data_IF_979014283903
#
_entry.id   IF_979014283903
#
_cell.length_a   1.000
_cell.length_b   1.000
_cell.length_c   1.000
_cell.angle_alpha   90.00
_cell.angle_beta   90.00
_cell.angle_gamma   90.00
#
_symmetry.space_group_name_H-M   'P 1'
#
loop_
_entity.id
_entity.type
_entity.pdbx_description
1 polymer ?
#
# COMPACT_ATOMS: atom_id res chain seq x y z
N UNK A 1 -30.90 29.74 48.32
CA UNK A 1 -29.97 28.90 46.99
C UNK A 1 -29.75 27.42 47.23
N UNK A 2 -30.70 26.34 46.33
CA UNK A 2 -30.32 25.61 46.32
C UNK A 2 -29.50 24.54 45.22
N UNK A 3 -28.32 24.32 46.36
CA UNK A 3 -27.10 23.89 45.60
C UNK A 3 -27.15 22.55 46.14
N UNK A 4 -27.38 21.09 45.20
CA UNK A 4 -26.59 19.85 46.25
C UNK A 4 -25.59 19.56 46.61
N UNK A 5 -25.78 18.59 47.56
CA UNK A 5 -24.85 18.38 48.54
C UNK A 5 -23.64 18.09 47.43
N UNK A 6 -23.89 17.04 46.60
CA UNK A 6 -22.61 16.38 45.78
C UNK A 6 -22.10 17.43 44.85
N UNK A 7 -22.96 18.83 44.81
CA UNK A 7 -22.05 20.24 43.80
C UNK A 7 -21.22 20.97 44.90
N UNK A 8 -21.46 21.06 45.96
CA UNK A 8 -21.07 21.64 47.00
C UNK A 8 -19.39 21.25 47.47
N UNK A 9 -19.43 19.79 47.70
CA UNK A 9 -18.46 18.98 47.61
C UNK A 9 -17.66 18.68 46.51
N UNK A 10 -18.21 19.05 45.46
CA UNK A 10 -17.70 18.38 43.98
C UNK A 10 -16.11 19.41 44.30
N UNK A 11 -14.87 18.66 44.62
CA UNK A 11 -13.77 19.55 44.10
C UNK A 11 -12.79 18.49 42.75
N UNK A 12 -12.92 19.73 42.38
CA UNK A 12 -12.16 19.26 40.94
C UNK A 12 -11.00 18.79 41.12
N UNK A 13 -11.29 17.45 40.52
CA UNK A 13 -9.31 16.41 40.62
C UNK A 13 -8.69 17.55 39.68
N UNK A 14 -7.88 17.86 40.32
CA UNK A 14 -6.66 18.42 39.48
C UNK A 14 -5.87 17.54 38.68
N UNK A 15 -6.28 16.60 37.85
CA UNK A 15 -5.22 15.61 37.35
C UNK A 15 -3.86 16.09 36.26
N UNK A 16 -3.06 16.61 37.27
CA UNK A 16 -1.81 17.34 36.72
C UNK A 16 -1.11 16.02 35.67
N UNK A 17 -1.39 14.62 36.20
CA UNK A 17 -0.62 13.70 35.75
C UNK A 17 -1.49 13.23 34.61
N UNK A 18 -2.72 13.32 34.07
CA UNK A 18 -3.62 13.38 32.85
C UNK A 18 -3.16 14.50 32.30
N UNK A 19 -3.46 15.69 32.72
CA UNK A 19 -2.54 16.58 32.16
C UNK A 19 -1.70 16.15 30.95
N UNK A 20 -0.32 15.94 32.06
CA UNK A 20 0.77 15.75 31.04
C UNK A 20 0.69 14.47 30.13
N UNK A 21 0.17 13.75 30.45
CA UNK A 21 0.18 11.97 29.51
C UNK A 21 -1.06 12.87 28.72
N UNK A 22 -1.98 13.63 28.45
CA UNK A 22 -2.22 14.45 27.16
C UNK A 22 -1.31 15.10 26.64
N UNK A 23 -0.74 15.86 26.99
CA UNK A 23 0.46 16.55 26.69
C UNK A 23 1.56 15.55 25.90
N UNK A 24 1.77 14.36 26.55
CA UNK A 24 2.98 13.00 25.46
C UNK A 24 2.01 13.13 24.86
N UNK A 25 0.63 12.56 24.91
CA UNK A 25 0.29 11.94 23.80
C UNK A 25 0.30 12.99 22.55
N UNK A 26 -0.11 14.05 22.72
CA UNK A 26 -0.28 15.54 21.77
C UNK A 26 1.04 15.52 20.84
N UNK A 27 1.84 15.55 21.32
CA UNK A 27 3.28 15.39 21.19
C UNK A 27 3.94 14.43 20.09
N UNK A 28 3.01 13.09 20.66
CA UNK A 28 3.40 11.94 19.98
C UNK A 28 2.19 12.05 18.43
N UNK A 29 1.24 12.46 18.55
CA UNK A 29 0.55 12.60 17.63
C UNK A 29 1.14 13.25 16.48
N UNK A 30 1.53 14.62 16.78
CA UNK A 30 2.30 15.94 16.01
C UNK A 30 3.64 15.25 14.93
N UNK A 31 4.16 14.58 15.97
CA UNK A 31 5.35 13.64 15.41
C UNK A 31 5.03 12.93 14.23
N UNK A 32 3.90 12.24 14.28
CA UNK A 32 3.20 11.00 13.86
C UNK A 32 2.51 11.96 12.14
N UNK A 33 2.27 12.81 13.00
CA UNK A 33 1.19 13.26 11.60
C UNK A 33 1.85 14.42 10.75
N UNK A 34 3.59 14.60 11.17
CA UNK A 34 4.63 15.52 10.34
C UNK A 34 5.35 14.45 9.53
N UNK A 35 5.09 13.34 10.57
CA UNK A 35 6.07 12.20 9.35
C UNK A 35 4.94 11.66 8.31
N UNK A 36 3.54 11.59 8.32
CA UNK A 36 2.92 10.78 7.30
C UNK A 36 1.50 12.03 7.83
N UNK A 37 1.97 12.96 6.81
CA UNK A 37 0.71 13.86 6.70
C UNK A 37 -0.68 13.68 6.17
N UNK A 38 -0.56 12.13 5.50
CA UNK A 38 -1.83 12.03 4.67
C UNK A 38 -2.58 10.64 5.72
N UNK A 39 -2.25 10.13 7.22
CA UNK A 39 -2.58 9.65 8.23
C UNK A 39 -3.63 9.96 8.53
N UNK A 40 -4.68 9.15 8.86
CA UNK A 40 -6.27 9.60 8.90
C UNK A 40 -6.19 9.09 10.99
N UNK A 41 -6.62 9.47 11.40
CA UNK A 41 -6.80 9.30 12.92
C UNK A 41 -6.83 7.98 13.47
N UNK A 42 -7.05 6.74 12.64
CA UNK A 42 -7.27 5.28 12.77
C UNK A 42 -5.50 4.72 12.43
N UNK A 43 -4.93 5.16 11.96
CA UNK A 43 -3.22 4.87 11.52
C UNK A 43 -2.73 5.69 12.55
N UNK A 44 -2.75 7.01 12.97
CA UNK A 44 -2.27 7.24 13.77
C UNK A 44 -2.19 6.52 15.44
N UNK A 45 -3.47 6.04 15.51
CA UNK A 45 -3.87 5.31 16.87
C UNK A 45 -3.52 3.68 16.41
N UNK A 46 -3.23 3.35 15.55
CA UNK A 46 -2.34 2.30 15.46
C UNK A 46 -0.61 2.82 15.63
N UNK A 47 -0.53 3.46 15.03
CA UNK A 47 1.02 3.88 15.25
C UNK A 47 1.37 4.32 16.49
N UNK A 48 0.66 5.10 17.53
CA UNK A 48 0.48 5.39 18.85
C UNK A 48 0.41 3.89 19.76
N UNK A 49 -0.09 2.41 19.47
CA UNK A 49 -0.17 1.55 19.65
C UNK A 49 1.13 0.93 19.55
N UNK A 50 1.71 1.06 18.22
CA UNK A 50 3.19 0.25 18.22
C UNK A 50 4.35 0.92 19.13
N UNK A 51 3.85 2.21 19.47
CA UNK A 51 5.07 3.35 20.18
C UNK A 51 4.86 2.88 21.71
N UNK A 52 3.81 2.05 21.77
CA UNK A 52 3.25 1.31 23.57
C UNK A 52 2.55 2.02 23.82
N UNK A 53 1.81 3.06 23.52
CA UNK A 53 1.01 4.69 24.17
C UNK A 53 -0.57 3.63 23.08
N UNK A 54 -1.09 3.15 24.43
CA UNK A 54 -3.11 2.47 24.32
C UNK A 54 -3.47 3.56 24.53
N UNK A 55 -4.40 4.29 23.45
CA UNK A 55 -5.19 5.66 23.32
C UNK A 55 -6.53 5.20 22.40
N UNK A 56 -7.24 5.51 23.36
CA UNK A 56 -8.68 5.12 22.64
C UNK A 56 -8.39 6.23 21.52
N UNK A 57 -9.27 5.85 20.32
CA UNK A 57 -9.45 6.04 18.89
C UNK A 57 -9.83 7.40 18.62
N UNK A 58 -11.38 7.47 19.50
CA UNK A 58 -12.03 8.66 19.63
C UNK A 58 -11.41 9.72 20.50
N UNK A 59 -10.38 9.34 20.95
CA UNK A 59 -9.67 10.64 21.56
C UNK A 59 -8.66 10.83 20.85
N UNK A 60 -7.94 10.62 19.92
CA UNK A 60 -7.42 10.44 18.89
C UNK A 60 -7.67 11.57 17.90
N UNK A 61 -8.67 10.94 17.48
CA UNK A 61 -9.37 11.88 16.31
C UNK A 61 -10.10 13.44 17.30
N UNK A 62 -10.50 13.45 18.04
CA UNK A 62 -10.58 14.70 19.12
C UNK A 62 -9.34 15.91 19.41
N UNK A 63 -8.32 15.07 19.69
CA UNK A 63 -6.73 15.63 19.99
C UNK A 63 -6.18 16.41 18.15
N UNK A 64 -6.88 15.37 17.30
CA UNK A 64 -6.01 15.99 16.16
C UNK A 64 -7.10 16.85 15.75
N UNK A 65 -8.33 16.65 15.77
CA UNK A 65 -9.37 18.09 15.27
C UNK A 65 -8.94 19.11 16.17
N UNK A 66 -8.64 19.39 17.87
CA UNK A 66 -8.47 20.12 18.38
C UNK A 66 -7.10 20.86 17.95
N UNK A 67 -5.98 20.10 17.14
CA UNK A 67 -4.92 20.67 16.88
C UNK A 67 -4.61 20.80 15.45
N UNK A 68 -5.62 21.20 14.85
CA UNK A 68 -6.09 21.14 13.31
C UNK A 68 -5.30 20.51 12.61
N UNK A 69 -5.39 19.19 13.01
CA UNK A 69 -4.35 18.40 12.42
C UNK A 69 -5.08 17.13 11.19
N UNK A 70 -5.62 17.81 10.05
CA UNK A 70 -6.00 16.82 8.90
C UNK A 70 -5.05 16.19 7.79
N UNK A 71 -5.88 14.77 7.80
CA UNK A 71 -5.56 14.33 6.52
C UNK A 71 -5.63 14.91 5.38
N UNK A 72 -4.36 15.15 5.14
CA UNK A 72 -4.74 15.63 3.32
C UNK A 72 -5.57 14.97 2.30
N UNK A 73 -6.39 15.36 1.55
CA UNK A 73 -6.71 14.15 0.54
C UNK A 73 -6.42 14.59 -0.53
N UNK A 74 -6.01 13.74 -1.29
CA UNK A 74 -5.86 14.10 -2.67
C UNK A 74 -6.89 14.80 -3.72
N UNK A 75 -6.67 15.09 -4.84
CA UNK A 75 -7.91 15.55 -5.72
C UNK A 75 -8.14 14.04 -6.30
N UNK A 76 -8.73 14.51 -7.40
CA UNK A 76 -9.84 12.89 -7.47
C UNK A 76 -8.76 13.87 -9.03
N UNK A 77 -8.17 12.52 -10.11
CA UNK A 77 -8.01 12.38 -11.41
C UNK A 77 -8.76 11.37 -12.51
N UNK A 78 -8.76 11.40 -13.21
CA UNK A 78 -9.67 10.73 -14.87
C UNK A 78 -8.18 9.72 -15.29
N UNK A 79 -8.81 8.73 -15.60
CA UNK A 79 -7.89 7.75 -16.01
C UNK A 79 -8.17 7.70 -17.68
N UNK A 80 -7.05 7.57 -18.32
CA UNK A 80 -7.03 7.16 -19.68
C UNK A 80 -6.28 5.80 -20.38
N UNK A 81 -7.02 4.52 -20.40
CA UNK A 81 -6.65 3.67 -20.85
C UNK A 81 -7.20 3.63 -22.24
N UNK A 82 -5.83 3.18 -23.42
CA UNK A 82 -6.30 2.95 -24.51
C UNK A 82 -6.35 1.13 -24.38
N UNK A 83 -7.48 0.31 -24.92
CA UNK A 83 -7.58 -0.78 -25.02
C UNK A 83 -8.05 -1.73 -26.34
N UNK A 84 -8.21 -0.67 -27.14
CA UNK A 84 -8.56 -1.42 -28.16
C UNK A 84 -7.30 -1.70 -29.23
N UNK A 85 -7.18 -2.78 -29.39
CA UNK A 85 -5.31 -4.04 -30.07
C UNK A 85 -6.59 -5.10 -29.99
N UNK A 86 -5.82 -5.80 -31.39
CA UNK A 86 -6.06 -7.15 -31.93
C UNK A 86 -4.75 -8.41 -31.30
N UNK A 87 -4.45 -7.88 -30.63
CA UNK A 87 -3.31 -8.92 -29.57
C UNK A 87 -4.03 -10.18 -28.57
N UNK A 88 -3.49 -11.61 -28.70
CA UNK A 88 -4.49 -12.39 -28.00
C UNK A 88 -4.62 -11.72 -26.57
N UNK A 89 -5.68 -12.31 -25.87
CA UNK A 89 -6.48 -12.20 -24.86
C UNK A 89 -6.43 -13.02 -23.95
N UNK A 90 -6.31 -12.73 -22.61
CA UNK A 90 -6.25 -14.28 -21.89
C UNK A 90 -7.44 -14.36 -20.87
N UNK A 91 -8.17 -15.07 -20.62
CA UNK A 91 -9.03 -15.48 -19.03
C UNK A 91 -8.65 -14.59 -18.42
N UNK A 92 -9.74 -14.21 -17.44
CA UNK A 92 -9.94 -13.54 -16.08
C UNK A 92 -9.68 -14.84 -15.12
N UNK A 93 -8.52 -15.17 -14.46
CA UNK A 93 -8.34 -16.41 -13.49
C UNK A 93 -7.89 -15.76 -12.42
N UNK A 94 -8.27 -14.29 -11.77
CA UNK A 94 -8.35 -13.35 -10.67
C UNK A 94 -9.80 -13.29 -10.32
N UNK A 95 -10.82 -13.91 -11.12
CA UNK A 95 -12.06 -13.67 -10.72
C UNK A 95 -12.38 -14.74 -10.00
N UNK A 96 -13.18 -14.40 -8.35
CA UNK A 96 -13.82 -14.93 -7.52
C UNK A 96 -12.36 -15.78 -7.20
N UNK A 97 -11.29 -15.75 -7.02
CA UNK A 97 -10.08 -16.11 -6.63
C UNK A 97 -9.83 -15.46 -5.06
N UNK A 98 -9.86 -16.60 -3.93
CA UNK A 98 -9.71 -16.69 -2.47
C UNK A 98 -7.97 -16.09 -2.18
N UNK A 99 -7.68 -15.12 -2.18
CA UNK A 99 -6.08 -14.86 -2.03
C UNK A 99 -5.64 -15.24 -0.79
N UNK A 100 -4.77 -16.45 -0.81
CA UNK A 100 -4.79 -16.85 0.87
C UNK A 100 -2.54 -16.99 1.22
N UNK A 101 -2.30 -16.91 0.06
CA UNK A 101 -0.67 -16.57 0.27
C UNK A 101 0.02 -15.27 -0.47
N UNK A 102 1.85 -15.60 0.27
CA UNK A 102 1.80 -14.54 -0.82
C UNK A 102 2.75 -15.44 -1.79
N UNK A 103 2.83 -14.46 -3.60
CA UNK A 103 2.85 -14.60 -4.43
C UNK A 103 2.04 -15.85 -5.36
N UNK A 104 0.78 -15.22 -4.87
CA UNK A 104 -0.70 -16.17 -5.36
C UNK A 104 -0.63 -15.23 -6.80
N UNK A 105 -1.35 -14.28 -6.10
CA UNK A 105 -1.30 -13.25 -7.30
C UNK A 105 -1.10 -11.92 -7.37
N UNK A 106 -0.44 -11.92 -8.17
CA UNK A 106 -0.19 -10.30 -8.98
C UNK A 106 -0.77 -9.63 -9.34
N UNK A 107 -1.30 -8.58 -9.31
CA UNK A 107 -1.92 -7.15 -9.95
C UNK A 107 -0.71 -6.36 -10.46
N UNK A 108 -0.85 -5.52 -11.92
CA UNK A 108 0.22 -5.21 -12.29
C UNK A 108 -0.50 -3.90 -13.12
N UNK A 109 -0.29 -2.49 -13.22
CA UNK A 109 -0.55 -1.76 -14.12
C UNK A 109 0.38 -0.40 -14.11
N UNK A 110 0.26 0.37 -15.02
CA UNK A 110 0.74 1.72 -15.39
C UNK A 110 0.01 2.88 -14.80
N UNK A 111 0.40 3.99 -14.53
CA UNK A 111 0.26 4.81 -14.47
C UNK A 111 1.47 6.48 -14.57
N UNK A 112 0.74 7.45 -14.81
CA UNK A 112 1.63 8.50 -14.75
C UNK A 112 1.84 9.38 -13.98
N UNK A 113 2.79 10.23 -13.45
CA UNK A 113 3.16 11.35 -12.74
C UNK A 113 3.54 12.48 -13.43
N UNK A 114 2.99 13.46 -13.47
CA UNK A 114 3.33 14.67 -13.80
C UNK A 114 4.38 15.43 -13.60
N UNK A 115 5.26 16.11 -14.11
CA UNK A 115 6.38 16.76 -14.35
C UNK A 115 6.38 18.08 -14.63
N UNK A 116 7.04 18.84 -14.19
CA UNK A 116 7.18 20.22 -14.94
C UNK A 116 6.68 20.50 -16.50
N UNK A 117 7.35 19.69 -17.42
CA UNK A 117 7.10 19.88 -18.84
C UNK A 117 6.65 18.97 -19.64
N UNK A 118 6.17 17.92 -18.69
CA UNK A 118 5.67 16.09 -19.46
C UNK A 118 5.49 15.30 -18.13
N UNK A 119 5.06 14.15 -18.85
CA UNK A 119 4.52 12.95 -18.08
C UNK A 119 6.07 11.71 -17.34
N UNK A 120 6.32 10.96 -16.34
CA UNK A 120 6.73 10.13 -16.50
C UNK A 120 5.68 8.88 -16.12
N UNK A 121 6.33 7.73 -16.76
CA UNK A 121 5.58 6.53 -16.75
C UNK A 121 5.93 5.66 -15.35
N UNK A 122 5.44 5.11 -14.42
CA UNK A 122 5.39 4.43 -13.46
C UNK A 122 4.56 2.98 -13.76
N UNK A 123 4.99 2.00 -14.32
CA UNK A 123 4.71 0.73 -14.03
C UNK A 123 5.61 -0.26 -12.56
N UNK A 124 3.76 -0.85 -12.39
CA UNK A 124 4.01 -1.55 -10.73
C UNK A 124 3.28 -3.11 -10.89
N UNK A 125 3.55 -3.06 -10.16
CA UNK A 125 3.38 -4.96 -10.32
C UNK A 125 3.62 -5.26 -7.60
N UNK A 126 2.20 -5.90 -7.90
CA UNK A 126 1.77 -5.38 -6.28
C UNK A 126 1.41 -7.27 -5.91
N UNK A 127 1.64 -7.64 -5.57
CA UNK A 127 1.31 -8.77 -4.18
C UNK A 127 0.16 -8.76 -3.98
N UNK A 128 -0.99 -9.19 -4.24
CA UNK A 128 -2.30 -8.99 -3.68
C UNK A 128 -2.97 -9.33 -2.50
N UNK A 129 -2.03 -10.41 -1.91
CA UNK A 129 -1.97 -10.57 -0.67
C UNK A 129 -1.61 -9.95 0.46
N UNK A 130 0.48 -10.10 0.54
CA UNK A 130 0.52 -9.37 1.26
C UNK A 130 0.58 -7.22 1.11
N UNK A 131 0.33 -6.90 -0.44
CA UNK A 131 0.08 -5.46 -0.46
C UNK A 131 1.61 -4.78 -0.77
N UNK A 132 2.71 -5.92 -0.88
CA UNK A 132 4.07 -5.41 -0.87
C UNK A 132 4.00 -5.34 -3.09
N UNK A 133 4.74 -4.24 -3.15
CA UNK A 133 4.98 -3.75 -4.52
C UNK A 133 6.37 -4.62 -4.83
N UNK A 134 6.11 -5.78 -5.59
CA UNK A 134 7.34 -6.64 -6.06
C UNK A 134 8.46 -6.67 -7.42
N UNK A 135 7.56 -5.51 -7.70
CA UNK A 135 8.18 -4.77 -8.83
C UNK A 135 7.89 -3.77 -9.44
N UNK A 136 9.12 -2.47 -10.06
CA UNK A 136 8.62 -1.63 -10.86
C UNK A 136 9.66 -1.10 -11.65
N UNK A 137 9.15 -0.24 -12.66
CA UNK A 137 9.92 0.59 -13.64
C UNK A 137 9.17 1.79 -13.98
N UNK A 138 10.31 2.38 -13.82
CA UNK A 138 9.99 4.08 -14.36
C UNK A 138 11.26 4.63 -16.10
N UNK A 139 9.56 5.56 -16.49
CA UNK A 139 10.48 5.58 -18.17
C UNK A 139 9.69 6.90 -18.28
N UNK A 140 10.19 7.53 -19.62
CA UNK A 140 9.71 8.56 -20.39
C UNK A 140 8.64 8.54 -20.91
N UNK A 141 8.59 7.11 -21.52
CA UNK A 141 7.98 6.71 -22.67
C UNK A 141 7.01 5.68 -21.96
N UNK A 142 5.59 5.34 -22.63
CA UNK A 142 5.36 4.07 -22.50
C UNK A 142 5.33 3.21 -23.37
N UNK A 143 5.88 2.97 -23.26
CA UNK A 143 6.72 1.83 -24.93
C UNK A 143 6.47 -0.17 -23.59
N UNK A 144 6.73 -0.80 -24.14
CA UNK A 144 6.05 -2.39 -23.90
C UNK A 144 7.69 -2.69 -22.76
N UNK A 145 8.80 -1.89 -22.79
CA UNK A 145 10.18 -2.32 -22.29
C UNK A 145 9.52 -2.29 -20.58
N UNK A 146 8.83 -0.91 -20.34
CA UNK A 146 8.60 -0.70 -18.93
C UNK A 146 7.64 -1.34 -18.26
N UNK A 147 6.85 -1.88 -18.55
CA UNK A 147 6.22 -3.04 -17.35
C UNK A 147 7.37 -4.28 -17.59
N UNK A 148 8.16 -4.43 -18.88
CA UNK A 148 8.78 -5.63 -18.65
C UNK A 148 10.13 -5.58 -17.55
N UNK A 149 10.67 -4.47 -17.26
CA UNK A 149 11.49 -4.34 -16.51
C UNK A 149 10.99 -4.39 -14.82
N UNK A 150 9.67 -3.84 -14.66
CA UNK A 150 9.04 -4.33 -13.50
C UNK A 150 8.34 -5.81 -13.44
N UNK A 151 8.15 -6.17 -14.17
CA UNK A 151 8.15 -8.00 -14.70
C UNK A 151 9.42 -8.29 -13.67
N UNK A 152 10.55 -8.46 -14.90
CA UNK A 152 11.95 -9.01 -14.34
C UNK A 152 12.46 -8.77 -13.04
N UNK A 153 12.35 -7.12 -12.66
CA UNK A 153 12.51 -7.08 -10.78
C UNK A 153 11.85 -7.84 -9.79
N UNK A 154 10.22 -8.04 -10.41
CA UNK A 154 9.54 -8.93 -9.40
C UNK A 154 9.72 -10.34 -9.48
N UNK A 155 10.20 -11.25 -11.01
CA UNK A 155 10.60 -12.63 -10.73
C UNK A 155 11.98 -12.61 -10.33
N UNK A 156 12.90 -11.88 -10.62
CA UNK A 156 14.37 -12.03 -9.16
C UNK A 156 14.39 -12.42 -7.96
N UNK A 157 13.48 -11.34 -7.65
CA UNK A 157 13.29 -11.07 -5.97
C UNK A 157 12.48 -12.07 -5.52
N UNK A 158 11.16 -12.68 -6.18
CA UNK A 158 10.04 -13.70 -5.50
C UNK A 158 9.43 -14.79 -6.04
N UNK A 159 9.01 -15.97 -5.45
CA UNK A 159 8.71 -16.93 -6.05
C UNK A 159 7.62 -16.51 -6.81
N UNK A 160 7.24 -17.98 -7.59
CA UNK A 160 6.63 -17.49 -9.37
C UNK A 160 6.26 -19.04 -9.26
N UNK A 161 6.17 -20.22 -8.10
CA UNK A 161 5.23 -20.90 -8.31
C UNK A 161 3.56 -21.21 -8.17
N UNK A 162 3.07 -21.70 -9.36
CA UNK A 162 1.80 -21.20 -9.11
C UNK A 162 1.13 -20.06 -8.98
N UNK A 163 1.71 -19.23 -9.24
CA UNK A 163 1.90 -17.71 -9.67
C UNK A 163 0.60 -17.12 -10.69
N UNK A 164 -0.55 -16.54 -10.16
CA UNK A 164 -1.09 -15.55 -11.18
C UNK A 164 -0.55 -13.98 -11.38
N UNK A 165 -0.40 -13.85 -12.59
CA UNK A 165 0.16 -12.45 -13.02
C UNK A 165 -1.32 -11.68 -14.04
N UNK A 166 -1.97 -10.72 -12.85
CA UNK A 166 -3.24 -10.01 -13.64
C UNK A 166 -2.82 -8.80 -13.79
N UNK A 167 -3.51 -8.53 -15.49
CA UNK A 167 -3.13 -6.94 -15.82
C UNK A 167 -4.42 -6.73 -16.40
N UNK A 168 -4.90 -5.53 -16.80
CA UNK A 168 -5.68 -4.87 -17.58
C UNK A 168 -5.25 -5.60 -19.03
N UNK A 169 -6.17 -4.96 -19.63
CA UNK A 169 -5.97 -5.74 -21.39
C UNK A 169 -5.25 -4.01 -22.22
N UNK A 170 -3.97 -3.81 -21.84
CA UNK A 170 -3.11 -3.16 -22.39
C UNK A 170 -2.01 -3.40 -23.15
N UNK A 171 -2.13 -2.83 -24.20
CA UNK A 171 -1.10 -3.38 -25.47
C UNK A 171 0.17 -4.07 -25.18
N UNK A 172 1.19 -3.16 -23.75
CA UNK A 172 1.93 -3.22 -23.37
C UNK A 172 2.32 -5.03 -22.68
N UNK A 173 0.99 -4.93 -21.87
CA UNK A 173 0.71 -6.27 -21.14
C UNK A 173 0.42 -7.72 -22.13
N UNK A 174 0.04 -7.26 -23.70
CA UNK A 174 -0.44 -7.90 -24.22
C UNK A 174 1.04 -8.09 -25.17
N UNK A 175 2.11 -7.71 -25.33
CA UNK A 175 3.62 -7.66 -26.04
C UNK A 175 4.39 -9.20 -26.01
N UNK A 176 4.77 -9.70 -27.19
CA UNK A 176 5.30 -11.01 -27.44
C UNK A 176 6.12 -11.22 -26.07
N UNK A 177 6.84 -10.33 -25.91
CA UNK A 177 8.33 -10.05 -25.21
C UNK A 177 7.77 -10.41 -23.45
N UNK A 178 6.96 -9.63 -23.28
CA UNK A 178 5.58 -9.14 -21.68
C UNK A 178 5.01 -11.06 -21.41
N UNK A 179 4.78 -11.69 -22.24
CA UNK A 179 3.78 -12.74 -22.26
C UNK A 179 4.79 -14.24 -22.50
N UNK A 180 5.75 -13.99 -23.21
CA UNK A 180 6.98 -15.31 -23.33
C UNK A 180 8.12 -15.09 -21.69
N UNK A 181 8.05 -13.94 -21.37
CA UNK A 181 9.22 -13.77 -19.40
C UNK A 181 7.72 -14.10 -19.15
N UNK A 182 6.78 -14.10 -18.70
CA UNK A 182 5.77 -14.79 -17.83
C UNK A 182 5.32 -16.20 -18.07
N UNK A 183 5.34 -16.69 -19.38
CA UNK A 183 5.54 -18.42 -19.37
C UNK A 183 6.98 -18.73 -19.37
N UNK A 184 8.30 -18.36 -19.75
CA UNK A 184 9.18 -18.88 -19.77
C UNK A 184 9.39 -19.25 -17.86
N UNK A 185 8.36 -18.31 -16.96
CA UNK A 185 8.74 -18.36 -15.21
C UNK A 185 7.23 -19.71 -14.62
N UNK A 186 6.96 -19.93 -15.69
CA UNK A 186 6.20 -20.80 -15.29
C UNK A 186 4.26 -19.72 -14.92
N UNK A 187 4.40 -18.48 -14.73
CA UNK A 187 3.52 -17.64 -14.34
C UNK A 187 2.32 -17.74 -15.32
N UNK A 188 0.98 -17.80 -14.50
CA UNK A 188 -0.02 -18.24 -15.31
C UNK A 188 -0.72 -16.48 -15.88
N UNK A 189 -1.15 -16.31 -16.71
CA UNK A 189 -1.51 -14.81 -17.39
C UNK A 189 -3.03 -14.83 -17.63
N UNK A 190 -3.25 -13.68 -16.43
CA UNK A 190 -4.56 -13.53 -16.33
C UNK A 190 -5.03 -12.00 -16.86
N UNK A 191 -6.03 -11.56 -17.32
CA UNK A 191 -6.35 -10.49 -17.96
C UNK A 191 -8.09 -9.64 -17.66
N UNK A 192 -7.91 -8.58 -16.98
CA UNK A 192 -9.37 -8.23 -16.52
C UNK A 192 -10.51 -7.96 -17.63
N UNK A 193 -11.52 -8.16 -17.74
CA UNK A 193 -12.31 -7.75 -18.56
C UNK A 193 -12.87 -6.71 -18.85
N UNK A 194 -13.11 -5.59 -19.84
CA UNK A 194 -13.41 -4.06 -20.24
C UNK A 194 -14.34 -4.19 -18.93
N UNK A 195 -14.21 -2.97 -18.49
CA UNK A 195 -14.50 -2.41 -17.19
C UNK A 195 -14.95 -3.17 -16.05
N UNK A 196 -14.12 -3.36 -15.62
CA UNK A 196 -14.16 -4.36 -14.14
C UNK A 196 -13.14 -3.82 -13.32
N UNK A 197 -13.57 -2.37 -12.63
CA UNK A 197 -12.71 -1.67 -12.38
C UNK A 197 -12.41 -2.61 -10.74
N UNK A 198 -13.01 -3.59 -10.06
CA UNK A 198 -12.74 -4.36 -8.69
C UNK A 198 -11.67 -5.10 -8.88
N UNK A 199 -11.38 -5.22 -10.16
CA UNK A 199 -10.57 -6.58 -10.26
C UNK A 199 -9.07 -6.47 -10.31
N UNK A 200 -8.32 -4.92 -10.44
CA UNK A 200 -7.39 -4.44 -10.30
C UNK A 200 -7.56 -3.11 -9.02
N UNK A 201 -8.44 -3.70 -8.06
CA UNK A 201 -8.36 -2.64 -6.96
C UNK A 201 -6.91 -2.63 -6.39
N UNK A 202 -6.31 -3.31 -5.94
CA UNK A 202 -5.06 -3.44 -4.97
C UNK A 202 -4.08 -2.59 -5.82
N UNK A 203 -3.91 -2.57 -7.22
CA UNK A 203 -2.71 -1.97 -7.63
C UNK A 203 -3.42 0.30 -7.99
N UNK A 204 -4.59 -0.29 -7.96
CA UNK A 204 -5.12 1.12 -8.04
C UNK A 204 -5.17 1.97 -7.10
N UNK A 205 -5.12 1.07 -5.75
CA UNK A 205 -5.28 1.57 -3.88
C UNK A 205 -3.53 2.26 -3.65
N UNK A 206 -2.90 1.32 -4.42
CA UNK A 206 -1.39 1.55 -4.40
C UNK A 206 -1.04 2.98 -5.00
N UNK A 207 -1.41 3.16 -6.13
CA UNK A 207 -1.34 4.17 -6.82
C UNK A 207 -2.09 5.86 -6.16
N UNK A 208 -3.34 5.31 -5.92
CA UNK A 208 -4.11 6.24 -5.16
C UNK A 208 -3.46 7.00 -3.79
N UNK A 209 -2.38 6.10 -3.26
CA UNK A 209 -1.49 6.42 -2.30
C UNK A 209 -0.18 6.92 -2.48
N UNK A 210 0.49 6.50 -3.60
CA UNK A 210 1.87 6.99 -4.35
C UNK A 210 1.45 8.09 -4.61
N UNK A 211 0.24 8.81 -5.33
CA UNK A 211 0.04 9.81 -5.49
C UNK A 211 -0.50 10.89 -4.41
N UNK A 212 -1.03 10.41 -3.50
CA UNK A 212 -1.50 11.86 -2.11
C UNK A 212 -0.01 11.61 -1.43
N UNK A 213 0.45 9.94 -1.29
CA UNK A 213 1.72 10.91 0.16
C UNK A 213 3.11 10.97 -0.39
N UNK A 214 3.10 10.87 -1.73
CA UNK A 214 4.77 11.34 -2.34
C UNK A 214 3.98 12.63 -3.55
N UNK A 215 3.50 11.84 -4.96
CA UNK A 215 3.68 12.20 -5.64
C UNK A 215 3.22 13.97 -5.49
N UNK A 216 1.98 14.38 -4.87
CA UNK A 216 1.28 15.61 -4.65
C UNK A 216 1.93 16.34 -3.53
N UNK A 217 2.50 15.87 -2.68
CA UNK A 217 3.15 16.36 -1.47
C UNK A 217 4.89 17.16 -2.20
N UNK A 218 5.18 16.51 -3.39
CA UNK A 218 7.04 17.45 -3.82
C UNK A 218 6.10 17.52 -5.42
N UNK A 219 6.68 18.76 -5.40
CA UNK A 219 6.51 19.43 -6.79
C UNK A 219 7.82 18.77 -7.65
N UNK A 220 7.55 17.69 -8.42
CA UNK A 220 8.34 17.31 -9.37
C UNK A 220 8.36 18.11 -10.33
N UNK A 221 9.80 18.43 -10.64
CA UNK A 221 10.02 19.33 -12.10
C UNK A 221 10.97 18.31 -12.97
N UNK A 222 11.74 17.65 -12.52
CA UNK A 222 12.43 17.21 -13.26
C UNK A 222 11.95 15.22 -13.25
N UNK A 223 12.62 14.47 -14.53
CA UNK A 223 13.04 13.21 -14.57
C UNK A 223 14.01 12.72 -13.38
N UNK A 224 14.73 12.87 -12.82
CA UNK A 224 15.61 12.57 -11.75
C UNK A 224 15.07 12.70 -10.93
N UNK A 225 13.91 13.71 -9.90
CA UNK A 225 13.37 13.96 -9.19
C UNK A 225 12.44 12.71 -9.03
N UNK A 226 11.72 11.93 -10.09
CA UNK A 226 11.07 11.00 -10.10
C UNK A 226 11.96 9.65 -9.58
N UNK A 227 12.97 9.84 -10.88
CA UNK A 227 14.03 8.36 -10.13
C UNK A 227 14.46 8.19 -9.22
N UNK A 228 14.55 9.18 -8.23
CA UNK A 228 15.03 9.45 -6.93
C UNK A 228 14.10 8.78 -6.34
N UNK A 229 13.37 9.46 -6.07
CA UNK A 229 12.35 9.67 -4.57
C UNK A 229 11.51 8.34 -4.99
N UNK A 230 10.72 8.30 -6.23
CA UNK A 230 9.82 7.16 -6.43
C UNK A 230 9.99 5.71 -5.79
N UNK A 231 11.79 5.16 -6.29
CA UNK A 231 12.55 4.02 -5.46
C UNK A 231 12.38 3.95 -4.18
N UNK A 232 12.69 5.14 -3.90
CA UNK A 232 12.32 5.17 -1.87
C UNK A 232 10.98 5.31 -1.25
N UNK A 233 10.61 5.65 -2.14
CA UNK A 233 8.72 6.17 -1.69
C UNK A 233 8.32 4.69 -1.57
N UNK A 234 8.62 3.52 -2.24
CA UNK A 234 7.80 2.23 -2.45
C UNK A 234 9.05 1.34 -1.89
N UNK A 235 9.68 1.51 -1.67
CA UNK A 235 11.06 0.52 -0.76
C UNK A 235 11.14 0.74 0.69
N UNK A 236 11.53 2.09 0.82
CA UNK A 236 11.98 2.52 2.47
C UNK A 236 10.96 2.95 3.30
N UNK A 237 9.31 3.43 2.62
CA UNK A 237 8.42 4.04 2.91
C UNK A 237 6.88 3.01 2.77
N UNK A 238 6.71 3.02 1.58
CA UNK A 238 5.61 2.24 1.59
C UNK A 238 5.63 0.11 1.61
N UNK A 239 6.66 -0.05 1.57
CA UNK A 239 6.68 -1.08 1.46
C UNK A 239 6.92 -1.96 3.25
N UNK A 240 8.41 -0.93 3.71
CA UNK A 240 8.87 -0.90 4.96
C UNK A 240 8.15 -0.18 6.19
N UNK A 241 7.75 0.53 5.70
CA UNK A 241 6.95 1.92 7.29
C UNK A 241 5.60 2.23 7.42
N UNK A 242 5.06 1.74 5.82
CA UNK A 242 3.62 2.82 6.23
C UNK A 242 2.29 1.01 6.48
N UNK A 243 1.65 1.94 7.29
CA UNK A 243 0.45 0.86 8.20
C UNK A 243 -0.53 1.06 6.88
N UNK A 244 -0.80 -0.60 7.47
CA UNK A 244 -2.02 -0.92 5.92
C UNK A 244 -3.32 -1.87 6.93
N UNK A 245 -4.39 -1.09 6.61
CA UNK A 245 -5.57 -1.20 7.29
C UNK A 245 -5.93 -3.12 7.28
N UNK A 246 -5.57 -3.36 6.03
CA UNK A 246 -6.57 -4.75 5.20
C UNK A 246 -5.08 -5.53 6.17
N UNK A 247 -4.03 -5.41 6.35
CA UNK A 247 -2.94 -6.20 7.51
C UNK A 247 -2.56 -5.25 8.35
N UNK A 248 -3.75 -5.32 9.31
CA UNK A 248 -3.70 -5.28 10.87
C UNK A 248 -3.07 -4.05 11.54
N UNK A 249 -2.83 -3.19 10.28
CA UNK A 249 -2.25 -2.05 10.46
C UNK A 249 -0.84 -2.25 10.85
N UNK A 250 -0.07 -3.16 9.82
CA UNK A 250 1.55 -3.58 9.88
C UNK A 250 2.32 -3.55 8.41
N UNK A 251 3.42 -3.34 8.21
CA UNK A 251 3.92 -2.68 6.90
C UNK A 251 3.48 -4.27 5.91
N UNK A 252 3.87 -3.78 4.46
CA UNK A 252 3.79 -5.14 4.32
C UNK A 252 5.13 -6.40 4.47
N UNK A 253 5.92 -5.41 4.45
CA UNK A 253 7.50 -6.59 4.59
C UNK A 253 7.38 -7.08 6.11
N UNK A 254 6.66 -6.45 7.21
CA UNK A 254 6.72 -6.89 8.55
C UNK A 254 5.48 -7.98 8.18
N UNK A 255 4.54 -8.07 7.90
CA UNK A 255 3.40 -8.82 7.33
C UNK A 255 4.11 -10.31 6.65
N UNK A 256 4.90 -10.11 5.54
CA UNK A 256 5.43 -11.21 5.28
C UNK A 256 6.09 -11.75 5.89
N UNK A 257 6.92 -11.16 6.98
CA UNK A 257 7.97 -11.79 7.52
C UNK A 257 7.12 -12.60 8.97
N UNK A 258 6.18 -12.26 9.41
CA UNK A 258 5.21 -12.81 10.29
C UNK A 258 4.10 -14.17 9.61
N UNK A 259 4.00 -14.18 8.62
CA UNK A 259 3.53 -14.99 7.80
C UNK A 259 4.29 -16.31 7.93
N UNK A 260 5.48 -15.94 6.79
CA UNK A 260 6.48 -17.07 6.75
C UNK A 260 6.71 -17.44 7.53
N UNK A 261 7.20 -17.19 8.95
CA UNK A 261 7.25 -17.48 9.97
C UNK A 261 6.71 -18.61 10.96
N UNK A 262 4.95 -17.70 10.87
CA UNK A 262 4.44 -18.65 11.12
C UNK A 262 3.69 -19.95 10.56
N UNK A 263 3.96 -19.68 9.18
CA UNK A 263 4.05 -21.35 8.01
C UNK A 263 5.05 -22.01 8.50
N UNK A 264 6.31 -21.61 8.42
CA UNK A 264 7.50 -22.53 8.53
C UNK A 264 7.33 -23.05 10.67
N UNK A 265 7.21 -22.51 11.62
CA UNK A 265 6.50 -23.22 12.66
C UNK A 265 5.84 -24.28 12.78
N UNK A 266 4.24 -24.14 11.77
CA UNK A 266 2.94 -24.85 11.69
C UNK A 266 3.74 -26.25 11.13
N UNK A 267 4.68 -26.13 9.88
CA UNK A 267 5.29 -27.06 9.14
C UNK A 267 6.14 -28.35 10.38
N UNK A 268 7.00 -27.45 10.95
CA UNK A 268 7.96 -27.95 11.72
C UNK A 268 7.37 -28.77 13.07
N UNK A 269 5.70 -28.44 13.52
CA UNK A 269 5.09 -28.89 14.57
C UNK A 269 4.48 -30.17 13.96
N UNK A 270 4.15 -29.81 12.72
CA UNK A 270 3.14 -31.48 11.84
C UNK A 270 4.24 -32.46 11.92
N UNK A 271 5.23 -32.30 11.13
CA UNK A 271 6.61 -33.13 11.13
C UNK A 271 6.77 -33.72 12.42
N UNK A 272 7.28 -32.97 13.66
CA UNK A 272 7.33 -33.75 14.67
C UNK A 272 6.21 -34.83 15.17
N UNK A 273 4.60 -34.47 14.91
CA UNK A 273 3.89 -35.31 15.06
C UNK A 273 3.72 -36.06 14.49
N UNK A 274 4.40 -37.17 13.13
CA UNK A 274 4.16 -37.69 11.64
C UNK A 274 5.96 -38.33 12.31
N UNK A 275 6.53 -38.31 13.19
CA UNK A 275 7.82 -38.71 13.83
C UNK A 275 8.54 -38.80 12.77
N UNK A 276 8.82 -38.25 11.97
CA UNK A 276 10.50 -38.23 11.76
C UNK A 276 11.29 -37.51 12.28
#
# INVERSE_FOLDING_TARGET
MGISRSTYYYRPKNNLEKKKRDADIADLIEAIAYQYPCYGYRRVTAALKRKKMIVNHKKVAKMMKKMNIQCRKAKRFVSTTNSSHNLKVYPNLAKDLDVCRIDQLWCADITYIRILTAFVYLAAIIDAFSRKIAGYGIGRTLAAKLPLEALKMAINSRNTDNLIHHSDKGIQYCSHDYINLLNANGILVSMSAKGSPYENAFIESFFKSLKAEEVYLWEYETYSDVTDRIPYFIEDVYNSKRLHSSLGYMPPEEFEHIFIEKNSCNVYSELRQVGV
#
